data_IF_649181117875
#
_entry.id   IF_649181117875
#
_cell.length_a   1.000
_cell.length_b   1.000
_cell.length_c   1.000
_cell.angle_alpha   90.00
_cell.angle_beta   90.00
_cell.angle_gamma   90.00
#
_symmetry.space_group_name_H-M   'P 1'
#
loop_
_entity.id
_entity.type
_entity.pdbx_description
1 polymer ?
#
# COMPACT_ATOMS: atom_id res chain seq x y z
N UNK A 1 26.99 -0.34 -28.05
CA UNK A 1 25.83 -0.24 -27.54
C UNK A 1 25.18 -1.25 -26.58
N UNK A 2 25.29 -1.35 -25.16
CA UNK A 2 24.95 -2.57 -24.80
C UNK A 2 25.03 -2.12 -23.36
N UNK A 3 24.18 -1.35 -22.43
CA UNK A 3 24.32 -0.94 -20.78
C UNK A 3 23.36 -0.16 -20.54
N UNK A 4 21.99 -0.98 -20.53
CA UNK A 4 20.49 -0.45 -20.01
C UNK A 4 20.18 -1.24 -19.37
N UNK A 5 20.54 -2.88 -19.29
CA UNK A 5 20.01 -3.78 -18.94
C UNK A 5 19.77 -4.06 -16.77
N UNK A 6 21.46 -3.66 -16.46
CA UNK A 6 21.70 -3.77 -15.46
C UNK A 6 21.76 -2.55 -14.30
N UNK A 7 21.19 -1.46 -14.92
CA UNK A 7 20.38 -0.31 -14.35
C UNK A 7 19.44 -0.69 -13.39
N UNK A 8 18.65 -1.19 -14.51
CA UNK A 8 16.99 -1.62 -14.61
C UNK A 8 16.30 -2.26 -13.25
N UNK A 9 17.44 -3.54 -13.66
CA UNK A 9 17.57 -4.45 -13.07
C UNK A 9 17.82 -4.17 -11.46
N UNK A 10 19.16 -3.42 -11.09
CA UNK A 10 19.30 -2.96 -10.17
C UNK A 10 18.61 -2.15 -9.20
N UNK A 11 17.27 -0.94 -9.92
CA UNK A 11 16.42 -0.11 -9.47
C UNK A 11 15.22 -1.17 -9.29
N UNK A 12 15.13 -2.29 -9.69
CA UNK A 12 13.92 -3.13 -9.45
C UNK A 12 13.63 -3.41 -7.76
N UNK A 13 15.37 -4.34 -7.97
CA UNK A 13 15.85 -4.99 -6.74
C UNK A 13 16.29 -3.86 -5.49
N UNK A 14 16.00 -2.60 -5.70
CA UNK A 14 15.83 -1.73 -4.65
C UNK A 14 14.46 -1.50 -3.97
N UNK A 15 13.99 -1.17 -4.98
CA UNK A 15 12.16 -0.96 -4.32
C UNK A 15 11.24 -2.11 -3.53
N UNK A 16 11.64 -3.51 -4.46
CA UNK A 16 11.17 -4.63 -3.82
C UNK A 16 12.21 -5.12 -2.16
N UNK A 17 13.17 -4.77 -2.00
CA UNK A 17 13.94 -4.62 -1.13
C UNK A 17 13.61 -3.41 0.26
N UNK A 18 13.21 -2.16 -0.37
CA UNK A 18 12.12 -1.15 0.33
C UNK A 18 10.99 -2.49 0.72
N UNK A 19 10.19 -2.57 -0.44
CA UNK A 19 8.92 -3.07 0.07
C UNK A 19 8.87 -4.27 0.84
N UNK A 20 9.95 -4.86 0.91
CA UNK A 20 9.73 -6.27 1.67
C UNK A 20 10.48 -5.94 3.63
N UNK A 21 11.22 -5.33 3.48
CA UNK A 21 11.30 -4.22 4.56
C UNK A 21 10.34 -3.56 5.41
N UNK A 22 9.63 -3.00 4.28
CA UNK A 22 8.19 -2.28 4.81
C UNK A 22 7.31 -3.07 5.39
N UNK A 23 6.80 -3.96 4.78
CA UNK A 23 5.97 -5.47 4.86
C UNK A 23 6.25 -5.89 6.34
N UNK A 24 7.51 -6.45 6.45
CA UNK A 24 8.20 -6.99 7.68
C UNK A 24 7.90 -5.90 9.23
N UNK A 25 8.40 -5.18 8.65
CA UNK A 25 8.59 -4.27 10.19
C UNK A 25 7.25 -3.53 10.50
N UNK A 26 6.51 -3.11 9.18
CA UNK A 26 4.66 -3.08 9.49
C UNK A 26 3.71 -4.07 10.55
N UNK A 27 4.24 -5.14 11.03
CA UNK A 27 3.89 -5.80 11.90
C UNK A 27 4.06 -5.75 13.17
N UNK A 28 5.79 -4.52 13.67
CA UNK A 28 5.81 -4.97 14.52
C UNK A 28 6.03 -3.22 15.26
N UNK A 29 5.48 -3.15 16.06
CA UNK A 29 5.18 -1.69 16.84
C UNK A 29 6.05 -0.72 17.27
N UNK A 30 7.10 -1.73 17.69
CA UNK A 30 8.17 -0.94 18.27
C UNK A 30 9.08 -0.50 17.03
N UNK A 31 8.88 -0.93 15.73
CA UNK A 31 10.08 -0.10 14.59
C UNK A 31 9.00 0.59 13.22
N UNK A 32 7.60 1.43 14.52
CA UNK A 32 7.03 1.96 13.52
C UNK A 32 7.67 3.43 12.48
N UNK A 33 8.61 3.84 13.20
CA UNK A 33 9.38 5.05 12.57
C UNK A 33 9.99 4.17 11.51
N UNK A 34 10.96 3.27 11.75
CA UNK A 34 11.60 2.61 10.57
C UNK A 34 10.45 2.03 9.21
N UNK A 35 9.54 1.47 9.74
CA UNK A 35 8.49 0.90 8.99
C UNK A 35 7.71 2.23 7.86
N UNK A 36 7.47 3.72 8.75
CA UNK A 36 6.90 4.43 7.92
C UNK A 36 8.39 5.13 6.88
N UNK A 37 9.52 4.91 7.39
CA UNK A 37 10.38 5.35 6.66
C UNK A 37 10.88 4.44 5.46
N UNK A 38 10.72 3.59 5.58
CA UNK A 38 10.73 2.21 4.38
C UNK A 38 9.85 2.39 3.38
N UNK A 39 8.35 2.38 4.13
CA UNK A 39 6.90 2.34 3.11
C UNK A 39 7.13 3.84 2.52
N UNK A 40 7.79 5.18 2.89
CA UNK A 40 7.41 6.26 2.39
C UNK A 40 8.64 6.33 1.16
N UNK A 41 9.85 5.84 1.30
CA UNK A 41 11.25 5.37 0.11
C UNK A 41 10.45 4.26 -0.91
N UNK A 42 9.48 3.18 -0.43
CA UNK A 42 9.06 2.65 -1.48
C UNK A 42 7.75 3.38 -2.16
N UNK A 43 7.06 4.48 -1.46
CA UNK A 43 5.90 4.75 -2.40
C UNK A 43 6.57 5.86 -4.04
N UNK A 44 7.77 6.13 -2.95
CA UNK A 44 8.14 6.94 -4.18
C UNK A 44 8.63 6.65 -4.80
N UNK A 45 9.51 5.25 -4.64
CA UNK A 45 9.81 4.37 -5.43
C UNK A 45 9.56 3.85 -6.51
N UNK A 46 8.22 3.16 -6.37
CA UNK A 46 6.78 2.90 -7.64
C UNK A 46 6.59 4.27 -7.55
N UNK A 47 6.41 5.28 -7.85
CA UNK A 47 5.75 6.70 -8.16
C UNK A 47 5.82 7.22 -9.56
N UNK A 48 7.27 6.05 -10.73
CA UNK A 48 7.23 6.79 -11.54
C UNK A 48 6.32 5.45 -12.96
N UNK A 49 5.25 6.35 -13.03
CA UNK A 49 4.57 5.45 -14.10
C UNK A 49 4.51 5.22 -15.21
N UNK A 50 5.88 5.99 -15.90
CA UNK A 50 6.44 5.30 -17.37
C UNK A 50 7.44 4.25 -17.30
N UNK A 51 8.17 3.81 -16.22
CA UNK A 51 8.93 2.94 -15.91
C UNK A 51 8.29 1.84 -16.37
N UNK A 52 9.11 1.01 -17.63
CA UNK A 52 8.32 -0.10 -17.75
C UNK A 52 8.36 -1.57 -16.89
N UNK A 53 8.69 -1.20 -15.59
CA UNK A 53 8.77 -1.53 -14.59
C UNK A 53 7.85 -1.63 -13.82
N UNK A 54 7.28 -0.50 -13.82
CA UNK A 54 6.02 -0.25 -12.94
C UNK A 54 4.85 -1.20 -13.39
N UNK A 55 4.26 -1.38 -11.77
CA UNK A 55 2.93 -2.30 -11.91
C UNK A 55 1.93 -1.44 -10.79
N UNK A 56 1.15 -1.21 -10.80
CA UNK A 56 0.03 -0.55 -10.35
C UNK A 56 -0.69 -1.25 -8.77
N UNK A 57 -0.32 -2.29 -9.00
CA UNK A 57 -0.10 -3.16 -7.51
C UNK A 57 0.88 -3.06 -6.74
N UNK A 58 2.04 -3.07 -7.61
CA UNK A 58 3.54 -2.73 -6.34
C UNK A 58 3.11 -1.48 -5.56
N UNK A 59 2.72 -0.36 -6.90
CA UNK A 59 2.51 0.75 -6.02
C UNK A 59 1.06 1.11 -4.63
N UNK A 60 0.24 -0.03 -4.67
CA UNK A 60 -0.89 -0.54 -3.99
C UNK A 60 -0.34 -0.98 -2.53
N UNK A 61 0.49 -1.62 -3.24
CA UNK A 61 1.05 -2.49 -2.06
C UNK A 61 1.87 -1.86 -1.35
N UNK A 62 2.73 -0.58 -1.86
CA UNK A 62 3.84 0.19 -1.02
C UNK A 62 2.78 1.16 -0.24
N UNK A 63 1.33 1.50 -0.91
CA UNK A 63 0.67 2.62 -0.19
C UNK A 63 -0.23 1.87 0.99
N UNK A 64 -0.24 0.87 0.83
CA UNK A 64 -1.23 0.06 2.35
C UNK A 64 -0.11 -0.56 3.30
N UNK A 65 1.26 -0.95 2.96
CA UNK A 65 2.26 -0.89 4.06
C UNK A 65 2.70 0.69 4.90
N UNK A 66 2.27 1.78 3.83
CA UNK A 66 2.74 3.00 4.92
C UNK A 66 1.42 3.23 5.74
N UNK A 67 0.26 3.42 5.01
CA UNK A 67 -1.07 3.31 5.86
C UNK A 67 -0.52 2.44 7.16
N UNK A 68 -0.08 0.96 7.02
CA UNK A 68 -0.26 0.12 8.10
C UNK A 68 1.18 0.77 8.94
N UNK A 69 1.48 1.00 8.49
CA UNK A 69 3.45 1.77 9.49
C UNK A 69 2.72 2.68 10.33
N UNK A 70 1.78 3.82 9.72
CA UNK A 70 1.17 5.21 10.20
C UNK A 70 -0.08 4.63 11.35
N UNK A 71 -0.46 3.72 11.32
CA UNK A 71 -1.31 3.25 11.99
C UNK A 71 -1.31 2.48 13.32
N UNK A 72 0.70 2.14 13.20
CA UNK A 72 1.43 1.64 14.14
C UNK A 72 1.73 2.66 15.09
N UNK A 73 1.60 3.61 14.84
CA UNK A 73 2.05 5.55 15.22
C UNK A 73 1.15 5.89 15.71
N UNK A 74 0.02 5.44 15.82
CA UNK A 74 -1.25 5.72 15.62
C UNK A 74 -1.67 7.11 14.91
N UNK A 75 -1.10 7.05 13.82
CA UNK A 75 -1.39 7.92 13.15
C UNK A 75 -2.94 7.97 12.01
N UNK A 76 -3.74 7.92 11.95
CA UNK A 76 -4.81 8.02 11.34
C UNK A 76 -5.22 8.74 10.28
N UNK A 77 -5.16 9.82 10.33
CA UNK A 77 -5.24 11.13 9.44
C UNK A 77 -3.91 10.14 8.45
N UNK A 78 -2.93 10.39 9.00
CA UNK A 78 -1.94 10.07 7.85
C UNK A 78 -2.00 8.58 7.03
N UNK A 79 -2.70 7.69 7.85
CA UNK A 79 -2.88 6.33 7.15
C UNK A 79 -3.87 6.16 6.54
N UNK A 80 -4.89 7.30 6.40
CA UNK A 80 -6.20 7.32 5.50
C UNK A 80 -5.16 8.12 4.24
N UNK A 81 -4.52 9.23 4.09
CA UNK A 81 -4.13 10.05 2.99
C UNK A 81 -3.09 8.89 2.47
N UNK A 82 -2.55 7.93 3.47
CA UNK A 82 -1.41 6.74 2.34
C UNK A 82 -2.18 5.91 1.55
N UNK A 83 -3.67 5.55 2.37
CA UNK A 83 -4.29 4.51 1.24
C UNK A 83 -5.38 5.01 0.49
N UNK A 84 -5.81 6.78 0.22
CA UNK A 84 -5.80 7.58 -0.48
C UNK A 84 -5.96 6.54 -1.74
N UNK A 85 -4.63 6.50 -2.42
CA UNK A 85 -4.05 6.54 -3.98
C UNK A 85 -4.74 4.97 -4.00
N UNK A 86 -4.79 4.30 -3.28
CA UNK A 86 -5.21 2.97 -3.31
C UNK A 86 -6.65 2.75 -3.73
N UNK A 87 -7.48 3.34 -2.51
CA UNK A 87 -9.17 3.47 -3.01
C UNK A 87 -9.69 4.12 -4.02
N UNK A 88 -9.01 4.94 -5.02
CA UNK A 88 -9.34 5.41 -6.00
C UNK A 88 -9.00 5.00 -6.99
N UNK A 89 -8.38 3.37 -6.77
CA UNK A 89 -8.31 2.20 -8.16
C UNK A 89 -9.46 2.14 -8.94
N UNK A 90 -9.07 2.43 -10.34
CA UNK A 90 -10.61 1.75 -10.68
C UNK A 90 -11.24 0.29 -10.64
N UNK A 91 -12.40 0.47 -10.14
CA UNK A 91 -12.81 -1.27 -10.27
C UNK A 91 -11.98 -2.42 -11.13
N UNK A 92 -11.35 -1.97 -12.46
CA UNK A 92 -10.83 -2.64 -13.10
C UNK A 92 -9.09 -3.67 -12.32
N UNK A 93 -8.92 -2.44 -12.08
CA UNK A 93 -7.52 -2.32 -10.68
C UNK A 93 -7.59 -2.88 -9.47
N UNK A 94 -9.32 -3.59 -9.04
CA UNK A 94 -9.00 -3.70 -7.67
C UNK A 94 -8.97 -5.42 -7.87
N UNK A 95 -8.14 -6.16 -8.12
CA UNK A 95 -7.73 -7.37 -8.26
C UNK A 95 -7.67 -7.98 -7.30
N UNK A 96 -7.50 -9.01 -6.89
CA UNK A 96 -7.86 -9.72 -5.43
C UNK A 96 -7.08 -9.33 -4.79
N UNK A 97 -5.64 -9.25 -5.04
CA UNK A 97 -4.08 -8.64 -4.21
C UNK A 97 -4.19 -7.43 -3.78
N UNK A 98 -4.75 -6.46 -4.41
CA UNK A 98 -5.07 -5.05 -4.00
C UNK A 98 -6.50 -5.18 -3.24
N UNK A 99 -7.52 -6.08 -3.23
CA UNK A 99 -8.29 -6.29 -2.06
C UNK A 99 -7.75 -6.75 -0.80
N UNK A 100 -7.14 -7.23 -0.78
CA UNK A 100 -6.64 -7.87 -0.05
C UNK A 100 -5.68 -7.04 1.20
N UNK A 101 -5.10 -5.83 0.20
CA UNK A 101 -3.90 -5.40 0.89
C UNK A 101 -5.05 -3.96 1.65
N UNK A 102 -6.34 -3.81 1.06
CA UNK A 102 -6.97 -3.04 2.14
C UNK A 102 -7.70 -3.56 3.36
N UNK A 103 -8.08 -4.76 3.03
CA UNK A 103 -8.70 -5.64 3.87
C UNK A 103 -7.08 -5.68 5.13
N UNK A 104 -5.80 -5.79 4.78
CA UNK A 104 -5.18 -5.97 5.79
C UNK A 104 -4.64 -4.30 6.78
N UNK A 105 -4.99 -3.30 6.10
CA UNK A 105 -4.81 -1.92 6.77
C UNK A 105 -6.28 -1.87 7.82
N UNK A 106 -7.79 -2.80 7.24
CA UNK A 106 -8.78 -3.22 8.72
C UNK A 106 -8.59 -3.46 9.32
N UNK A 107 -7.70 -4.46 8.98
CA UNK A 107 -7.13 -5.69 10.23
C UNK A 107 -6.41 -4.91 10.91
N UNK A 108 -5.25 -3.84 10.77
CA UNK A 108 -4.00 -3.32 11.23
C UNK A 108 -5.26 -2.04 12.36
N UNK A 109 -6.28 -1.65 11.96
CA UNK A 109 -6.86 -0.84 12.42
C UNK A 109 -7.33 -1.36 13.86
N UNK A 110 -8.03 -2.75 13.70
CA UNK A 110 -8.70 -3.56 14.28
C UNK A 110 -7.49 -3.71 15.56
N UNK A 111 -6.49 -4.02 15.28
CA UNK A 111 -5.30 -4.46 16.02
C UNK A 111 -4.89 -3.39 17.08
N UNK A 112 -5.22 -2.29 16.30
CA UNK A 112 -4.55 -0.97 17.15
C UNK A 112 -5.40 -0.43 17.84
N UNK A 113 -6.19 -1.14 18.53
CA UNK A 113 -7.51 -0.62 18.89
C UNK A 113 -8.01 1.04 18.30
N UNK A 114 -8.25 0.91 16.91
CA UNK A 114 -8.52 2.40 16.40
C UNK A 114 -9.52 2.03 15.91
N UNK A 115 -10.66 1.01 16.00
CA UNK A 115 -11.75 0.63 15.36
C UNK A 115 -12.58 1.97 15.36
N UNK A 116 -12.79 2.81 16.91
CA UNK A 116 -14.03 3.79 16.83
C UNK A 116 -12.96 5.27 16.26
N UNK A 117 -12.15 5.38 16.61
CA UNK A 117 -11.78 6.76 16.29
C UNK A 117 -11.59 6.41 14.36
N UNK A 118 -11.42 5.65 13.75
CA UNK A 118 -11.02 5.00 12.21
C UNK A 118 -12.49 4.50 11.72
N UNK A 119 -13.18 5.02 11.87
CA UNK A 119 -14.92 4.51 11.39
C UNK A 119 -14.45 4.71 9.83
N UNK A 120 -14.35 5.77 9.76
CA UNK A 120 -14.44 6.53 8.58
C UNK A 120 -13.39 5.62 7.28
N UNK A 121 -12.30 5.53 7.97
CA UNK A 121 -11.20 4.47 6.90
C UNK A 121 -11.88 2.96 6.75
N UNK A 122 -12.66 2.87 7.53
CA UNK A 122 -13.06 0.94 7.91
C UNK A 122 -14.06 1.32 6.52
N UNK A 123 -15.21 2.00 6.77
CA UNK A 123 -16.10 2.28 6.13
C UNK A 123 -15.47 2.03 4.51
N UNK A 124 -14.93 3.15 4.16
CA UNK A 124 -14.60 3.04 2.64
C UNK A 124 -13.63 2.08 2.24
N UNK A 125 -12.81 1.33 3.22
CA UNK A 125 -12.25 -0.18 3.02
C UNK A 125 -13.48 -0.86 2.73
N UNK A 126 -14.29 -1.21 2.95
CA UNK A 126 -15.55 -1.71 3.29
C UNK A 126 -16.16 -1.68 1.57
N UNK A 127 -16.24 -0.33 1.43
CA UNK A 127 -17.27 -0.07 0.29
C UNK A 127 -16.32 -0.49 -1.08
N UNK A 128 -14.97 -0.06 -1.33
CA UNK A 128 -13.64 -0.22 -2.27
C UNK A 128 -13.73 -1.80 -2.46
N UNK A 129 -14.05 -2.66 -1.35
CA UNK A 129 -13.62 -4.00 -1.26
C UNK A 129 -14.98 -5.02 -2.19
N UNK A 130 -16.41 -4.09 -1.50
CA UNK A 130 -17.49 -4.77 -2.31
C UNK A 130 -17.83 -4.68 -3.49
N UNK A 131 -17.37 -3.83 -3.96
CA UNK A 131 -17.71 -3.47 -5.37
C UNK A 131 -16.62 -5.05 -6.74
N UNK A 132 -17.57 -5.10 -7.10
CA UNK A 132 -16.53 -6.72 -7.74
C UNK A 132 -16.48 -6.76 -8.98
N UNK A 133 -15.48 -7.17 -9.86
CA UNK A 133 -15.42 -6.65 -11.42
C UNK A 133 -16.64 -7.31 -11.75
N UNK A 134 -16.96 -8.24 -11.46
CA UNK A 134 -18.45 -8.75 -12.12
C UNK A 134 -19.87 -7.61 -12.23
N UNK A 135 -19.08 -6.04 -11.87
CA UNK A 135 -20.24 -5.38 -11.82
C UNK A 135 -19.95 -4.39 -13.44
N UNK A 136 -18.56 -4.40 -14.44
CA UNK A 136 -18.27 -3.97 -15.17
C UNK A 136 -19.12 -4.87 -16.80
N UNK A 137 -19.54 -6.18 -16.53
CA UNK A 137 -20.94 -6.84 -17.95
C UNK A 137 -21.84 -6.02 -17.96
N UNK A 138 -22.07 -4.76 -18.34
CA UNK A 138 -23.07 -4.66 -19.32
C UNK A 138 -22.78 -4.37 -20.81
#
# INVERSE_FOLDING_TARGET
MRSTSWAASASSTARETLYYAADALAWLPAQATDAISYSTRAVDAFSNRNDPAWAFGDQAGAHTNLAIARLADRDIEGAEEALAPVLDLPPEQRINGVVQSAQRVQAAIVRAGLAQDAAELIEAIEDFTRTPLKAITR
#
